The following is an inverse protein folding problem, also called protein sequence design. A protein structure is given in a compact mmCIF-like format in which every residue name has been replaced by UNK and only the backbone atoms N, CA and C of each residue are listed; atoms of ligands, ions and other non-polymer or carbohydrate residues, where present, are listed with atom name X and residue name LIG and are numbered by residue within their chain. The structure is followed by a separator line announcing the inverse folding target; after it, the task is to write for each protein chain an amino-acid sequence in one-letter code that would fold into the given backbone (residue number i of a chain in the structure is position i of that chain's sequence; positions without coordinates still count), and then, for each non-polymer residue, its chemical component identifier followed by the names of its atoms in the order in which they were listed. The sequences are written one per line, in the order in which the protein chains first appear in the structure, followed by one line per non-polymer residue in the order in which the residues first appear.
data_IF_049778111049
#
_entry.id   IF_049778111049
#
_cell.length_a   1.000
_cell.length_b   1.000
_cell.length_c   1.000
_cell.angle_alpha   90.00
_cell.angle_beta   90.00
_cell.angle_gamma   90.00
#
_symmetry.space_group_name_H-M   'P 1'
#
loop_
_entity.id
_entity.type
_entity.pdbx_description
1 polymer ?
#
# COMPACT_ATOMS: atom_id res chain seq x y z
N UNK A 1 16.95 0.64 21.23
CA UNK A 1 17.27 0.37 22.59
C UNK A 1 15.89 1.02 24.11
N UNK A 2 15.82 0.05 24.74
CA UNK A 2 14.58 0.54 26.27
C UNK A 2 15.83 1.05 26.97
N UNK A 3 16.51 0.63 27.80
CA UNK A 3 17.22 1.41 28.60
C UNK A 3 18.55 2.36 27.99
N UNK A 4 18.59 3.38 28.29
CA UNK A 4 19.07 4.17 27.95
C UNK A 4 19.57 5.40 29.28
N UNK A 5 20.71 5.99 29.08
CA UNK A 5 21.32 6.83 29.90
C UNK A 5 19.70 7.92 29.62
N UNK A 6 19.41 8.67 30.69
CA UNK A 6 18.30 9.76 30.04
C UNK A 6 17.26 9.49 30.30
N UNK A 7 16.53 9.45 29.25
CA UNK A 7 14.79 8.62 28.91
C UNK A 7 14.99 7.49 28.45
N UNK A 8 13.90 6.90 28.51
CA UNK A 8 13.99 5.15 27.91
C UNK A 8 13.31 5.14 26.56
N UNK A 9 13.71 4.24 26.30
CA UNK A 9 12.90 3.82 24.62
C UNK A 9 11.13 4.28 25.26
N UNK A 10 10.25 3.43 25.93
CA UNK A 10 9.32 3.07 26.04
C UNK A 10 8.46 4.85 26.19
N UNK A 11 9.23 5.23 26.80
CA UNK A 11 8.78 6.92 27.41
C UNK A 11 8.53 7.76 26.21
N UNK A 12 9.72 7.54 25.15
CA UNK A 12 9.84 7.95 24.02
C UNK A 12 8.88 7.84 23.02
N UNK A 13 8.26 6.25 22.57
CA UNK A 13 7.57 5.80 22.20
C UNK A 13 6.06 6.42 22.90
N UNK A 14 6.00 6.25 24.17
CA UNK A 14 5.14 7.45 24.56
C UNK A 14 4.39 8.53 24.16
N UNK A 15 5.66 9.16 24.10
CA UNK A 15 5.33 11.05 23.98
C UNK A 15 5.13 10.72 22.60
N UNK A 16 5.39 10.23 21.92
CA UNK A 16 5.15 10.21 19.72
C UNK A 16 4.08 9.60 19.86
N UNK A 17 2.93 8.60 20.58
CA UNK A 17 1.91 8.47 20.21
C UNK A 17 0.75 9.32 21.19
N UNK A 18 1.39 10.05 22.11
CA UNK A 18 0.49 10.71 22.42
C UNK A 18 0.27 12.04 22.07
N UNK A 19 1.21 12.37 20.91
CA UNK A 19 1.28 13.61 20.36
C UNK A 19 -0.25 13.53 19.18
N UNK A 20 -1.18 14.97 19.69
CA UNK A 20 -2.71 14.35 18.86
C UNK A 20 -2.53 15.36 17.78
N UNK A 21 -1.49 15.95 16.69
CA UNK A 21 -1.10 16.28 16.04
C UNK A 21 -0.45 15.19 15.16
N UNK A 22 -0.50 14.05 15.38
CA UNK A 22 0.24 12.52 14.60
C UNK A 22 -0.51 11.86 13.85
N UNK A 23 -1.24 12.19 12.88
CA UNK A 23 -1.95 11.33 11.98
C UNK A 23 -1.47 9.97 12.27
N UNK A 24 -2.67 9.17 13.29
CA UNK A 24 -2.46 7.67 13.45
C UNK A 24 -2.05 6.42 11.74
N UNK A 25 -2.37 7.07 10.77
CA UNK A 25 -1.97 6.76 9.67
C UNK A 25 -0.50 7.41 9.19
N UNK A 26 0.12 7.98 10.09
CA UNK A 26 1.74 8.61 9.54
C UNK A 26 2.44 8.45 10.65
N UNK A 27 2.02 7.73 11.57
CA UNK A 27 2.83 7.32 12.97
C UNK A 27 4.14 5.99 11.97
N UNK A 28 5.06 6.79 12.90
CA UNK A 28 6.16 5.78 12.40
C UNK A 28 6.24 4.43 13.16
N UNK A 29 6.73 3.58 12.17
CA UNK A 29 6.96 1.93 13.09
C UNK A 29 8.35 1.80 13.43
N UNK A 30 7.91 1.46 14.85
CA UNK A 30 8.65 1.47 16.06
C UNK A 30 9.22 0.16 16.24
N UNK A 31 10.51 0.01 16.22
CA UNK A 31 11.16 -1.79 16.37
C UNK A 31 11.80 -1.24 17.41
N UNK A 32 11.74 -2.20 18.67
CA UNK A 32 12.69 -2.34 19.91
C UNK A 32 13.79 -2.99 19.41
N UNK A 33 14.49 -3.12 19.86
CA UNK A 33 16.05 -3.87 19.94
C UNK A 33 17.20 -3.55 21.09
N UNK A 34 16.74 -4.74 21.85
CA UNK A 34 17.29 -5.01 23.28
C UNK A 34 17.66 -5.69 24.31
N UNK A 35 18.71 -5.83 24.83
CA UNK A 35 18.55 -6.99 26.01
C UNK A 35 17.75 -8.03 27.03
N UNK A 36 16.42 -6.79 27.18
CA UNK A 36 15.73 -7.01 27.86
C UNK A 36 14.32 -7.80 26.82
N UNK A 37 13.67 -8.65 27.75
CA UNK A 37 12.58 -9.47 27.55
C UNK A 37 11.62 -8.95 28.35
N UNK A 38 11.28 -8.90 29.33
CA UNK A 38 10.36 -8.23 30.50
C UNK A 38 9.61 -7.07 29.73
N UNK A 39 10.33 -6.38 28.94
CA UNK A 39 9.40 -5.43 28.46
C UNK A 39 8.43 -5.37 27.00
N UNK A 40 8.02 -6.65 26.73
CA UNK A 40 7.62 -7.01 25.37
C UNK A 40 6.17 -6.91 25.44
N UNK A 41 5.60 -6.46 26.54
CA UNK A 41 4.24 -6.57 26.97
C UNK A 41 3.86 -4.94 26.45
N UNK A 42 4.68 -4.27 27.12
CA UNK A 42 4.69 -2.81 27.14
C UNK A 42 4.87 -2.52 25.87
N UNK A 43 5.49 -2.76 25.26
CA UNK A 43 5.99 -2.65 23.65
C UNK A 43 5.15 -3.00 23.08
N UNK A 44 4.12 -4.03 22.73
CA UNK A 44 2.81 -4.13 22.29
C UNK A 44 1.72 -2.95 22.71
N UNK A 45 1.64 -3.05 23.83
CA UNK A 45 0.53 -1.59 24.15
C UNK A 45 1.02 -0.15 23.74
N UNK A 46 2.04 -0.37 23.32
CA UNK A 46 2.81 1.22 22.61
C UNK A 46 2.55 0.46 21.01
N UNK A 47 1.35 -0.40 20.82
CA UNK A 47 1.79 -0.84 19.39
C UNK A 47 3.28 -0.39 18.45
N UNK A 48 4.66 -1.21 19.00
CA UNK A 48 5.48 -1.41 18.29
C UNK A 48 5.27 -2.50 17.37
N UNK A 49 6.33 -1.61 16.33
CA UNK A 49 5.90 -2.82 14.96
C UNK A 49 6.61 -3.98 15.15
N UNK A 50 7.35 -4.13 15.82
CA UNK A 50 8.37 -5.36 16.35
C UNK A 50 9.33 -5.03 17.77
N UNK A 51 9.57 -6.19 17.97
CA UNK A 51 10.31 -6.57 19.45
C UNK A 51 11.35 -7.81 18.88
N UNK A 52 12.78 -7.16 18.93
CA UNK A 52 14.05 -7.91 19.00
C UNK A 52 14.86 -7.96 20.18
N UNK A 53 15.19 -9.14 19.99
CA UNK A 53 16.10 -9.56 21.66
C UNK A 53 17.72 -9.11 20.82
N UNK A 54 18.62 -8.71 21.20
CA UNK A 54 19.91 -8.97 21.28
C UNK A 54 20.73 -10.36 21.69
N UNK A 55 21.64 -11.40 21.23
CA UNK A 55 21.94 -10.79 20.27
C UNK A 55 21.25 -10.70 18.74
N UNK A 56 21.16 -9.71 18.28
CA UNK A 56 20.31 -9.81 16.95
C UNK A 56 20.86 -10.87 15.96
N UNK A 57 19.89 -11.79 15.45
CA UNK A 57 19.65 -12.26 13.96
C UNK A 57 19.37 -11.53 12.98
N UNK A 58 20.61 -11.30 12.05
CA UNK A 58 20.53 -10.40 10.89
C UNK A 58 19.70 -11.00 10.07
N UNK A 59 19.57 -12.14 9.60
CA UNK A 59 18.10 -12.49 8.86
C UNK A 59 16.85 -12.08 9.23
N UNK A 60 17.11 -12.63 10.39
CA UNK A 60 15.61 -11.93 11.33
C UNK A 60 15.15 -10.04 11.05
N UNK A 61 16.19 -9.40 11.27
CA UNK A 61 16.56 -7.99 11.22
C UNK A 61 16.09 -7.52 10.24
N UNK A 62 16.99 -7.86 9.33
CA UNK A 62 16.70 -7.67 7.73
C UNK A 62 14.60 -7.98 7.23
N UNK A 63 14.45 -8.88 7.50
CA UNK A 63 13.20 -9.19 6.95
C UNK A 63 12.46 -8.34 7.87
N UNK A 64 12.26 -8.14 9.10
CA UNK A 64 11.64 -6.81 9.90
C UNK A 64 11.34 -5.36 9.33
N UNK A 65 13.07 -5.44 8.78
CA UNK A 65 12.91 -4.13 8.26
C UNK A 65 12.41 -3.52 6.83
N UNK A 66 12.79 -4.89 6.06
CA UNK A 66 11.87 -4.93 4.74
C UNK A 66 10.49 -5.06 4.58
N UNK A 67 9.54 -5.50 6.04
CA UNK A 67 8.58 -5.43 6.44
C UNK A 67 7.85 -4.14 6.78
N UNK A 68 8.77 -3.66 7.51
CA UNK A 68 8.92 -1.95 8.10
C UNK A 68 8.47 -0.98 7.06
N UNK A 69 9.42 -0.69 6.56
CA UNK A 69 9.75 -0.05 5.23
C UNK A 69 8.60 -0.22 4.35
N UNK A 70 8.31 -1.42 3.57
CA UNK A 70 6.58 -1.65 2.81
C UNK A 70 5.65 -1.44 3.39
N UNK A 71 5.43 -1.08 4.93
CA UNK A 71 3.95 -0.82 5.60
C UNK A 71 4.09 0.58 5.81
N UNK A 72 5.40 1.07 5.82
CA UNK A 72 5.67 2.69 6.32
C UNK A 72 5.28 3.19 4.63
N UNK A 73 6.20 2.61 3.29
CA UNK A 73 5.35 3.07 2.06
C UNK A 73 4.36 3.09 2.05
N UNK A 74 3.11 2.05 2.38
CA UNK A 74 1.56 2.18 1.94
C UNK A 74 1.36 3.30 2.86
N UNK A 75 1.66 3.27 4.22
CA UNK A 75 1.42 4.30 4.33
C UNK A 75 1.42 6.04 4.54
N UNK A 76 2.15 6.23 3.73
CA UNK A 76 2.73 7.13 3.01
C UNK A 76 1.99 7.63 1.86
N UNK A 77 0.99 6.87 0.91
CA UNK A 77 0.51 6.59 -0.15
C UNK A 77 -0.30 8.16 -0.14
N UNK A 78 -0.52 8.96 -0.61
CA UNK A 78 -1.52 9.67 -0.80
C UNK A 78 -2.87 9.78 -1.12
N UNK A 79 -3.77 9.64 -0.16
CA UNK A 79 -5.02 8.72 -0.58
C UNK A 79 -5.67 9.78 -1.74
N UNK A 80 -6.28 9.28 -2.56
CA UNK A 80 -7.15 10.13 -3.29
C UNK A 80 -8.40 10.40 -3.04
N UNK A 81 -8.84 11.81 -3.11
CA UNK A 81 -10.05 12.10 -2.34
C UNK A 81 -10.93 12.18 -3.66
N UNK A 82 -12.19 11.72 -3.49
CA UNK A 82 -13.37 11.81 -4.76
C UNK A 82 -14.60 11.79 -4.02
N UNK A 83 -15.44 12.96 -4.51
CA UNK A 83 -16.62 13.98 -4.14
C UNK A 83 -17.66 13.14 -5.39
N UNK A 84 -18.53 12.38 -4.45
CA UNK A 84 -20.13 12.01 -5.35
C UNK A 84 -21.17 13.21 -4.58
N UNK A 85 -21.97 12.94 -5.27
CA UNK A 85 -23.05 13.89 -4.64
C UNK A 85 -23.83 13.60 -2.96
N UNK A 86 -23.19 12.84 -2.51
CA UNK A 86 -23.82 12.42 -0.80
C UNK A 86 -22.61 11.92 -0.33
N UNK A 87 -21.30 11.49 -0.58
CA UNK A 87 -20.42 11.12 0.25
C UNK A 87 -18.85 11.61 -0.24
N UNK A 88 -18.25 11.82 0.54
CA UNK A 88 -16.22 11.96 0.49
C UNK A 88 -15.95 11.01 0.55
N UNK A 89 -14.86 9.83 -0.56
CA UNK A 89 -14.28 8.68 -0.26
C UNK A 89 -12.80 9.40 -0.39
N UNK A 90 -12.37 8.40 0.60
CA UNK A 90 -10.57 8.40 0.70
C UNK A 90 -10.30 7.40 0.09
N UNK A 91 -9.54 6.78 -1.03
CA UNK A 91 -8.87 5.58 -1.26
C UNK A 91 -7.69 5.91 -1.60
N UNK A 92 -6.87 5.05 -0.96
CA UNK A 92 -5.46 4.58 -1.26
C UNK A 92 -5.08 3.76 -2.20
N UNK A 93 -4.51 4.43 -3.07
CA UNK A 93 -3.93 3.21 -4.75
C UNK A 93 -3.39 1.51 -4.69
N UNK A 94 -2.46 2.24 -3.43
CA UNK A 94 -2.55 0.39 -3.49
C UNK A 94 -3.35 -0.88 -3.22
N UNK A 95 -4.81 -0.07 -2.64
CA UNK A 95 -5.66 -1.12 -2.60
C UNK A 95 -6.51 -1.03 -3.44
N UNK A 96 -6.65 -0.93 -4.65
CA UNK A 96 -7.25 -0.61 -5.53
C UNK A 96 -6.90 -1.68 -6.75
N UNK A 97 -8.07 -2.78 -6.67
CA UNK A 97 -7.42 -3.82 -7.76
C UNK A 97 -7.48 -3.32 -9.67
N UNK A 98 -8.42 -3.13 -10.02
CA UNK A 98 -8.45 -2.39 -10.81
C UNK A 98 -10.01 -1.16 -11.01
N UNK A 99 -9.68 -0.21 -12.24
CA UNK A 99 -11.17 0.84 -12.67
C UNK A 99 -12.08 0.02 -13.76
N UNK A 100 -12.92 0.12 -13.70
CA UNK A 100 -13.71 0.10 -14.90
C UNK A 100 -14.61 0.91 -15.23
N UNK A 101 -14.52 1.11 -16.37
CA UNK A 101 -15.75 2.54 -17.20
C UNK A 101 -16.99 2.05 -17.28
N UNK A 102 -18.26 2.50 -16.50
CA UNK A 102 -19.28 2.25 -16.76
C UNK A 102 -19.99 3.63 -16.84
N UNK A 103 -20.04 3.72 -18.35
CA UNK A 103 -21.02 5.01 -19.15
C UNK A 103 -20.45 6.33 -18.49
N UNK A 104 -21.22 6.91 -17.93
CA UNK A 104 -20.79 8.00 -17.49
C UNK A 104 -19.82 8.72 -16.21
N UNK A 105 -19.67 6.62 -16.12
CA UNK A 105 -19.28 7.05 -14.54
C UNK A 105 -18.10 5.81 -14.86
N UNK A 106 -17.16 5.72 -13.39
CA UNK A 106 -16.30 4.70 -13.15
C UNK A 106 -15.88 4.12 -12.05
N UNK A 107 -16.05 2.84 -11.75
CA UNK A 107 -16.11 2.17 -10.99
C UNK A 107 -15.03 1.53 -10.17
N UNK A 108 -14.42 2.11 -8.86
CA UNK A 108 -13.35 1.66 -8.44
C UNK A 108 -13.29 0.49 -7.85
N UNK A 109 -12.61 -0.85 -8.18
CA UNK A 109 -12.75 -1.49 -7.29
C UNK A 109 -11.51 -1.79 -6.36
N UNK A 110 -11.50 -1.62 -5.31
CA UNK A 110 -10.85 -2.55 -4.19
C UNK A 110 -11.06 -3.34 -3.48
N UNK A 111 -10.17 -4.08 -2.51
CA UNK A 111 -10.02 -5.36 -2.14
C UNK A 111 -10.95 -5.77 -1.19
N UNK A 112 -11.80 -4.50 -0.66
CA UNK A 112 -12.95 -4.77 0.40
C UNK A 112 -14.30 -4.13 -0.13
N UNK A 113 -14.28 -3.11 -1.18
CA UNK A 113 -15.42 -2.64 -1.72
C UNK A 113 -15.46 -2.15 -3.56
N UNK A 114 -17.08 -1.96 -4.04
CA UNK A 114 -16.33 -1.18 -5.12
C UNK A 114 -16.93 -0.25 -4.86
N UNK A 115 -16.36 1.15 -5.46
CA UNK A 115 -16.66 2.64 -4.90
C UNK A 115 -17.23 3.07 -6.72
N UNK A 116 -18.74 3.79 -6.87
CA UNK A 116 -19.06 4.29 -8.44
C UNK A 116 -18.87 5.75 -7.93
N UNK A 117 -18.08 6.28 -8.76
CA UNK A 117 -17.71 7.57 -8.86
C UNK A 117 -18.13 8.79 -10.32
N UNK A 118 -18.52 9.66 -9.96
CA UNK A 118 -18.19 10.92 -11.66
C UNK A 118 -16.78 11.16 -12.05
N UNK A 119 -16.04 10.44 -12.71
CA UNK A 119 -15.09 10.50 -13.19
C UNK A 119 -15.05 9.86 -14.96
N UNK A 120 -14.22 10.30 -15.66
CA UNK A 120 -13.48 9.71 -16.51
C UNK A 120 -12.23 8.56 -16.52
N UNK A 121 -12.35 7.99 -17.23
CA UNK A 121 -10.72 7.02 -17.41
C UNK A 121 -9.59 7.82 -17.31
N UNK A 122 -9.82 8.55 -18.08
CA UNK A 122 -8.84 10.04 -18.95
C UNK A 122 -8.26 10.63 -17.53
N UNK A 123 -9.28 11.33 -16.70
CA UNK A 123 -9.02 11.92 -15.31
C UNK A 123 -8.10 10.96 -14.43
N UNK A 124 -8.81 9.63 -14.61
CA UNK A 124 -8.43 8.69 -13.37
C UNK A 124 -6.62 8.47 -13.49
N UNK A 125 -6.77 7.93 -15.46
CA UNK A 125 -5.45 7.96 -15.56
C UNK A 125 -4.03 8.76 -15.67
N UNK A 126 -4.98 10.28 -15.42
CA UNK A 126 -3.53 11.35 -14.52
C UNK A 126 -3.64 11.23 -13.43
N UNK A 127 -4.08 11.05 -12.68
CA UNK A 127 -4.52 11.11 -10.97
C UNK A 127 -3.93 9.78 -10.56
N UNK A 128 -4.22 8.69 -10.99
CA UNK A 128 -2.98 7.82 -10.59
C UNK A 128 -1.67 7.20 -11.35
N UNK A 129 -1.15 6.73 -10.44
CA UNK A 129 0.37 6.72 -11.15
C UNK A 129 1.29 5.36 -11.60
N UNK A 130 2.53 5.19 -11.93
CA UNK A 130 2.92 4.61 -12.65
C UNK A 130 2.67 2.66 -12.38
N UNK A 131 1.68 2.39 -11.41
CA UNK A 131 1.16 1.20 -10.51
C UNK A 131 -0.14 1.02 -12.14
N UNK A 132 -0.57 1.91 -12.66
CA UNK A 132 -1.93 1.43 -12.99
C UNK A 132 -2.03 2.01 -14.57
N UNK A 133 -2.29 0.92 -15.31
CA UNK A 133 -1.94 0.36 -16.75
C UNK A 133 -3.13 0.41 -17.37
N UNK A 134 -3.62 0.78 -18.74
CA UNK A 134 -4.86 0.83 -19.32
C UNK A 134 -4.68 -0.12 -20.62
N UNK A 135 -5.21 -1.26 -19.00
CA UNK A 135 -4.96 -2.44 -20.87
C UNK A 135 -6.07 -3.02 -21.44
N UNK A 136 -7.53 -1.95 -21.15
CA UNK A 136 -8.87 -1.91 -22.27
C UNK A 136 -9.16 -0.60 -22.15
N UNK A 137 -10.08 0.04 -23.11
CA UNK A 137 -10.77 0.80 -23.25
C UNK A 137 -11.85 0.77 -22.11
N UNK A 138 -11.98 0.03 -21.34
CA UNK A 138 -12.96 0.09 -19.83
C UNK A 138 -12.04 -0.29 -18.82
N UNK A 139 -10.89 -0.18 -18.95
CA UNK A 139 -10.02 -1.16 -17.68
C UNK A 139 -8.77 -0.21 -17.51
N UNK A 140 -8.61 -0.08 -16.63
CA UNK A 140 -7.31 0.43 -15.75
C UNK A 140 -6.79 -0.28 -14.71
N UNK A 141 -5.83 -1.22 -14.96
CA UNK A 141 -5.16 -2.32 -14.20
C UNK A 141 -4.61 -1.99 -13.17
N UNK A 142 -4.13 -2.13 -11.96
CA UNK A 142 -3.13 -2.17 -10.94
C UNK A 142 -1.63 -3.61 -11.06
N UNK A 143 -0.60 -3.19 -11.49
CA UNK A 143 0.35 -3.94 -11.79
C UNK A 143 0.56 -4.54 -10.52
N UNK A 144 0.89 -4.02 -9.39
CA UNK A 144 0.72 -4.98 -8.00
C UNK A 144 -0.10 -5.89 -7.70
N UNK A 145 -1.07 -6.12 -8.43
CA UNK A 145 -2.25 -6.81 -7.98
C UNK A 145 -2.23 -7.87 -9.04
N UNK A 146 -1.60 -7.98 -10.85
CA UNK A 146 -1.51 -9.25 -11.79
C UNK A 146 -0.59 -10.19 -11.04
N UNK A 147 -1.43 -11.34 -11.24
CA UNK A 147 -0.91 -12.73 -10.90
C UNK A 147 -0.26 -13.55 -12.11
N UNK A 148 -1.22 -13.15 -13.23
CA UNK A 148 -0.69 -13.77 -14.45
C UNK A 148 -1.26 -13.10 -15.29
N UNK A 149 -1.07 -13.43 -16.60
CA UNK A 149 -1.49 -12.87 -17.60
C UNK A 149 -1.23 -13.78 -19.17
N UNK A 150 -2.24 -13.34 -20.42
CA UNK A 150 -1.93 -14.06 -21.46
C UNK A 150 -2.03 -12.90 -22.78
N UNK A 151 -2.49 -13.41 -23.88
CA UNK A 151 -2.72 -12.48 -24.93
C UNK A 151 -4.00 -11.71 -25.09
N UNK A 152 -4.88 -12.13 -24.14
CA UNK A 152 -6.12 -11.98 -24.20
C UNK A 152 -6.91 -11.39 -22.30
N UNK A 153 -5.82 -11.87 -21.27
CA UNK A 153 -6.72 -11.75 -20.55
C UNK A 153 -5.38 -11.12 -19.83
N UNK A 154 -5.99 -10.58 -18.56
CA UNK A 154 -4.54 -10.45 -17.03
C UNK A 154 -5.56 -10.77 -15.93
N UNK A 155 -5.19 -11.87 -15.28
CA UNK A 155 -5.46 -12.35 -13.71
C UNK A 155 -5.41 -11.46 -12.90
N UNK A 156 -5.81 -10.99 -11.65
CA UNK A 156 -5.37 -10.57 -10.80
C UNK A 156 -5.65 -11.09 -9.31
N UNK A 157 -5.09 -11.02 -7.97
CA UNK A 157 -5.13 -11.61 -7.24
C UNK A 157 -6.04 -11.95 -6.31
N UNK A 158 -7.32 -11.06 -6.54
CA UNK A 158 -8.37 -11.82 -5.81
C UNK A 158 -9.50 -12.56 -7.12
N UNK A 159 -8.48 -13.19 -7.99
CA UNK A 159 -9.08 -14.41 -8.96
C UNK A 159 -9.96 -13.35 -10.20
N UNK A 160 -10.38 -12.00 -10.57
CA UNK A 160 -10.44 -11.07 -11.39
C UNK A 160 -9.92 -11.24 -12.53
N UNK A 161 -10.47 -11.89 -13.78
CA UNK A 161 -9.82 -11.53 -14.86
C UNK A 161 -10.13 -10.85 -15.83
N UNK A 162 -9.51 -9.62 -16.19
CA UNK A 162 -9.61 -8.70 -16.83
C UNK A 162 -9.38 -9.15 -18.19
N UNK A 163 -10.27 -8.39 -19.55
CA UNK A 163 -10.01 -8.39 -20.56
C UNK A 163 -8.37 -7.60 -20.76
N UNK A 164 -7.50 -8.37 -21.82
CA UNK A 164 -6.25 -7.60 -22.34
C UNK A 164 -6.57 -6.90 -23.91
N UNK A 165 -6.83 -5.76 -24.63
CA UNK A 165 -6.99 -5.41 -25.61
C UNK A 165 -5.78 -5.88 -26.30
N UNK A 166 -6.02 -6.77 -27.38
CA UNK A 166 -4.85 -7.16 -28.47
C UNK A 166 -3.78 -6.26 -29.02
N UNK A 167 -4.44 -4.94 -29.18
CA UNK A 167 -3.58 -3.83 -29.68
C UNK A 167 -2.29 -2.91 -29.02
N UNK A 168 -2.88 -3.81 -27.43
CA UNK A 168 -2.25 -3.04 -26.22
C UNK A 168 -1.17 -4.28 -25.79
N UNK A 169 -0.96 -5.28 -25.92
CA UNK A 169 -0.37 -6.62 -25.92
C UNK A 169 1.12 -6.09 -24.95
N UNK A 170 1.59 -5.76 -26.51
CA UNK A 170 3.40 -5.47 -25.95
C UNK A 170 3.72 -4.58 -25.29
N UNK A 171 2.92 -2.93 -25.51
CA UNK A 171 2.97 -2.03 -24.69
C UNK A 171 2.68 -2.41 -23.14
N UNK A 172 1.66 -3.44 -22.73
CA UNK A 172 1.65 -3.64 -21.68
C UNK A 172 2.41 -4.64 -20.78
N UNK A 173 3.07 -5.60 -21.52
CA UNK A 173 4.19 -6.11 -21.31
C UNK A 173 5.49 -5.29 -21.07
N UNK A 174 5.41 -4.56 -21.83
CA UNK A 174 7.09 -3.81 -21.77
C UNK A 174 6.74 -2.87 -20.41
N UNK A 175 5.73 -2.25 -20.27
CA UNK A 175 4.82 -1.11 -19.20
C UNK A 175 5.57 -2.33 -17.93
N UNK A 176 4.84 -3.34 -18.05
CA UNK A 176 4.65 -4.74 -16.61
C UNK A 176 5.92 -5.04 -16.50
N UNK A 177 7.17 -4.75 -17.66
CA UNK A 177 8.61 -5.71 -17.03
C UNK A 177 9.48 -4.66 -16.36
N UNK A 178 9.17 -3.24 -16.79
CA UNK A 178 9.35 -1.76 -16.31
C UNK A 178 9.35 -1.97 -15.12
N UNK A 179 7.96 -1.64 -14.43
CA UNK A 179 7.46 -1.75 -13.51
C UNK A 179 8.18 -2.76 -12.35
N UNK A 180 8.49 -4.11 -12.72
CA UNK A 180 8.87 -4.98 -12.00
C UNK A 180 10.67 -4.59 -11.47
N UNK A 181 11.42 -4.18 -12.15
CA UNK A 181 12.58 -3.58 -12.50
C UNK A 181 12.42 -2.38 -11.54
N UNK A 182 11.57 -1.75 -11.00
CA UNK A 182 11.82 -0.43 -10.27
C UNK A 182 11.55 -0.83 -8.76
N UNK A 183 11.42 -1.72 -8.56
CA UNK A 183 10.79 -2.48 -7.42
C UNK A 183 12.01 -3.52 -6.65
N UNK A 184 12.89 -3.74 -7.41
CA UNK A 184 13.90 -4.41 -7.05
C UNK A 184 15.33 -3.85 -7.17
#
# INVERSE_FOLDING_TARGET
DIKMEGEDGLETVRKLRDNPVADFSRSPAVIFITSYDEYVFEALDLFAFQYLLKPLDENKFERVLLTAVSECSRQTEEALTFHTKSCHFRIIPSRILYVESNLRKVIIHTEKEAVEIYATMAELEQRLDSRFYRCHRGYLVNFEKVVKYDRKNIVLSDGTNLILAKNRYTEFVDAYLHFLKRDS
#
